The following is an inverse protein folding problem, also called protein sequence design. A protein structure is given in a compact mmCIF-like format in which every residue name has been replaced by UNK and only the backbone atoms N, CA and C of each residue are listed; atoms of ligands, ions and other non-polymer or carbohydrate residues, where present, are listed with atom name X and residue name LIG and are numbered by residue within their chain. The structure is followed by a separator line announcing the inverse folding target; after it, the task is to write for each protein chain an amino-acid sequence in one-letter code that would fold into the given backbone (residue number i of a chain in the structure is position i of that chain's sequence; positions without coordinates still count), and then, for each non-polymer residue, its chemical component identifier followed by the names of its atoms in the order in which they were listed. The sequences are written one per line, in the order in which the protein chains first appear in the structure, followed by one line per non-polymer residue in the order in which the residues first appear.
data_IF_177812701050
#
_entry.id   IF_177812701050
#
_cell.length_a   1.000
_cell.length_b   1.000
_cell.length_c   1.000
_cell.angle_alpha   90.00
_cell.angle_beta   90.00
_cell.angle_gamma   90.00
#
_symmetry.space_group_name_H-M   'P 1'
#
loop_
_entity.id
_entity.type
_entity.pdbx_description
1 polymer ?
#
# COMPACT_ATOMS: atom_id res chain seq x y z
N UNK A 1 26.78 6.12 5.40
CA UNK A 1 25.97 5.18 6.15
C UNK A 1 24.82 4.53 5.55
N UNK A 2 24.34 3.61 6.14
CA UNK A 2 23.33 2.68 5.44
C UNK A 2 22.29 3.53 5.88
N UNK A 3 21.24 4.23 6.75
CA UNK A 3 20.36 5.04 6.65
C UNK A 3 20.45 5.84 5.89
N UNK A 4 21.37 6.46 5.42
CA UNK A 4 21.63 7.44 4.07
C UNK A 4 21.42 6.52 2.43
N UNK A 5 21.71 5.74 2.57
CA UNK A 5 21.29 4.61 1.45
C UNK A 5 19.88 4.99 1.46
N UNK A 6 19.35 4.45 2.37
CA UNK A 6 17.32 4.17 2.82
C UNK A 6 16.89 6.02 1.85
N UNK A 7 17.05 6.83 2.85
CA UNK A 7 16.98 8.04 2.00
C UNK A 7 16.74 8.31 0.93
N UNK A 8 18.35 8.44 0.59
CA UNK A 8 18.26 7.81 -1.64
C UNK A 8 18.62 6.64 -2.30
N UNK A 9 17.39 5.88 -1.32
CA UNK A 9 16.42 4.06 -2.51
C UNK A 9 17.29 3.88 -2.67
N UNK A 10 19.11 3.52 -1.92
CA UNK A 10 20.00 2.39 -3.15
C UNK A 10 19.65 1.30 -2.23
N UNK A 11 20.53 0.64 -2.63
CA UNK A 11 20.32 -0.95 -2.19
C UNK A 11 21.10 -0.75 -0.72
N UNK A 12 20.57 -2.13 0.22
CA UNK A 12 20.90 -1.91 1.29
C UNK A 12 21.85 -3.85 1.18
N UNK A 13 22.91 -4.17 1.65
CA UNK A 13 23.62 -5.17 1.56
C UNK A 13 22.63 -5.73 3.12
N UNK A 14 22.46 -7.34 2.61
CA UNK A 14 21.72 -8.22 3.68
C UNK A 14 22.56 -7.40 5.21
N UNK A 15 23.46 -7.88 5.29
CA UNK A 15 23.77 -6.92 6.82
C UNK A 15 23.86 -5.74 7.23
N UNK A 16 23.44 -4.92 6.48
CA UNK A 16 22.83 -3.23 6.48
C UNK A 16 21.22 -3.91 6.79
N UNK A 17 20.99 -4.27 5.76
CA UNK A 17 19.14 -4.51 6.54
C UNK A 17 19.19 -4.81 7.77
N UNK A 18 19.41 -6.06 8.00
CA UNK A 18 19.66 -6.88 9.36
C UNK A 18 19.75 -6.40 10.71
N UNK A 19 20.96 -4.87 10.52
CA UNK A 19 21.26 -4.54 11.57
C UNK A 19 20.43 -2.91 11.31
N UNK A 20 19.59 -2.49 10.45
CA UNK A 20 18.56 -1.07 10.85
C UNK A 20 17.20 -1.93 10.86
N UNK A 21 16.96 -3.45 10.81
CA UNK A 21 15.88 -4.55 11.11
C UNK A 21 16.10 -3.97 12.69
N UNK A 22 16.89 -4.78 12.58
CA UNK A 22 17.41 -5.31 14.67
C UNK A 22 16.88 -3.90 15.58
N UNK A 23 17.46 -2.80 14.72
CA UNK A 23 17.68 -1.36 15.72
C UNK A 23 15.77 -0.52 15.31
N UNK A 24 15.19 -1.32 14.28
CA UNK A 24 13.55 -0.90 14.21
C UNK A 24 13.72 0.39 13.28
N UNK A 25 15.26 0.66 12.68
CA UNK A 25 15.53 1.94 12.06
C UNK A 25 14.72 2.36 10.93
N UNK A 26 14.03 1.05 10.03
CA UNK A 26 14.02 1.25 8.74
C UNK A 26 12.18 0.10 8.73
N UNK A 27 11.78 0.28 7.79
CA UNK A 27 10.43 -0.59 7.39
C UNK A 27 10.02 -0.51 5.73
N UNK A 28 9.55 -1.89 5.12
CA UNK A 28 9.33 -1.84 4.24
C UNK A 28 9.81 -3.14 3.90
N UNK A 29 10.06 -3.59 2.78
CA UNK A 29 10.41 -4.79 2.40
C UNK A 29 11.65 -4.73 0.74
N UNK A 30 12.51 -5.77 0.86
CA UNK A 30 13.46 -5.95 -0.50
C UNK A 30 12.96 -5.56 -1.64
N UNK A 31 13.33 -4.82 -2.26
CA UNK A 31 14.04 -3.66 -2.31
C UNK A 31 13.92 -2.31 -1.83
N UNK A 32 12.61 -2.29 -1.89
CA UNK A 32 11.99 -0.68 -0.97
C UNK A 32 11.98 -0.61 0.41
N UNK A 33 12.80 0.13 0.89
CA UNK A 33 13.00 0.01 2.29
C UNK A 33 12.64 1.52 2.71
N UNK A 34 12.24 2.03 4.09
CA UNK A 34 11.78 3.60 4.17
C UNK A 34 12.45 3.51 5.93
N UNK A 35 12.12 4.63 6.28
CA UNK A 35 12.76 5.08 7.44
C UNK A 35 11.54 4.84 8.59
N UNK A 36 11.84 4.69 9.37
CA UNK A 36 10.75 4.21 11.05
C UNK A 36 10.32 5.32 11.22
N UNK A 37 8.95 5.39 12.01
CA UNK A 37 8.20 6.57 12.17
C UNK A 37 8.75 7.63 13.36
N UNK A 38 9.47 6.47 14.39
CA UNK A 38 10.67 7.57 15.03
C UNK A 38 11.53 8.23 14.44
N UNK A 39 12.36 7.52 13.45
CA UNK A 39 13.44 7.97 12.63
C UNK A 39 13.27 8.99 12.00
N UNK A 40 12.25 9.32 11.39
CA UNK A 40 11.38 10.28 10.43
C UNK A 40 11.46 11.45 11.53
N UNK A 41 10.53 11.35 12.52
CA UNK A 41 10.40 12.16 13.81
C UNK A 41 11.33 12.86 14.05
N UNK A 42 12.24 12.24 14.50
CA UNK A 42 13.66 12.92 14.94
C UNK A 42 14.18 13.57 13.78
N UNK A 43 13.99 13.01 12.36
CA UNK A 43 14.84 13.83 11.59
C UNK A 43 14.30 14.84 10.85
N UNK A 44 12.86 15.46 11.21
CA UNK A 44 11.91 16.14 10.77
C UNK A 44 11.67 16.30 9.55
N UNK A 45 11.43 14.54 8.83
CA UNK A 45 11.19 14.45 7.70
C UNK A 45 9.71 13.35 8.06
N UNK A 46 8.79 14.68 8.65
CA UNK A 46 7.05 13.95 8.90
C UNK A 46 6.46 13.57 7.60
N UNK A 47 6.57 14.12 6.85
CA UNK A 47 6.08 14.75 5.34
C UNK A 47 6.39 13.40 4.82
N UNK A 48 7.20 13.16 4.37
CA UNK A 48 8.47 11.69 3.86
C UNK A 48 8.00 10.63 4.21
N UNK A 49 7.50 10.61 5.61
CA UNK A 49 7.04 8.88 6.31
C UNK A 49 5.88 9.27 6.13
N UNK A 50 5.03 10.21 5.62
CA UNK A 50 3.57 9.92 5.72
C UNK A 50 3.16 9.82 4.26
N UNK A 51 4.42 10.27 3.74
CA UNK A 51 3.87 9.69 2.11
C UNK A 51 4.58 8.22 1.97
N UNK A 52 4.84 7.27 2.40
CA UNK A 52 5.50 6.77 2.05
C UNK A 52 4.30 5.21 3.20
N UNK A 53 4.03 5.85 4.44
CA UNK A 53 3.48 5.33 5.16
C UNK A 53 1.92 5.55 4.79
N UNK A 54 1.68 7.10 5.20
CA UNK A 54 -0.07 7.03 4.70
C UNK A 54 -0.47 6.33 3.49
N UNK A 55 -0.40 5.87 2.45
CA UNK A 55 -0.44 4.93 1.34
C UNK A 55 -0.38 3.57 2.00
N UNK A 56 -0.42 3.26 3.40
CA UNK A 56 -1.21 1.82 3.81
C UNK A 56 -2.24 1.23 3.20
N UNK A 57 -2.24 -0.44 3.18
CA UNK A 57 -3.14 -0.64 2.78
C UNK A 57 -4.73 -0.08 3.45
N UNK A 58 -4.31 0.02 4.69
CA UNK A 58 -6.13 0.15 6.13
C UNK A 58 -6.40 1.55 4.32
N UNK A 59 -5.96 2.60 4.66
CA UNK A 59 -6.33 4.00 3.48
C UNK A 59 -6.59 3.50 2.20
N UNK A 60 -6.19 2.79 1.35
CA UNK A 60 -7.31 2.14 0.49
C UNK A 60 -8.45 1.24 0.23
N UNK A 61 -8.28 0.25 1.36
CA UNK A 61 -9.06 -0.39 1.66
C UNK A 61 -10.34 0.58 2.44
N UNK A 62 -10.47 1.86 2.67
CA UNK A 62 -11.00 2.81 3.35
C UNK A 62 -11.70 3.45 2.57
N UNK A 63 -10.87 3.64 1.33
CA UNK A 63 -11.09 4.60 0.14
C UNK A 63 -12.10 3.64 -0.64
N UNK A 64 -11.38 2.21 -1.24
CA UNK A 64 -12.81 1.46 -1.56
C UNK A 64 -14.35 1.78 -1.23
N UNK A 65 -14.29 0.96 0.10
CA UNK A 65 -15.26 0.57 1.12
C UNK A 65 -16.49 2.32 0.51
N UNK A 66 -15.42 3.20 0.66
CA UNK A 66 -16.36 4.61 1.19
C UNK A 66 -16.84 5.03 -0.43
N UNK A 67 -15.94 4.63 -1.50
CA UNK A 67 -16.74 4.61 -2.73
C UNK A 67 -18.21 3.57 -3.11
N UNK A 68 -17.75 2.63 -2.69
CA UNK A 68 -18.82 1.67 -2.44
C UNK A 68 -20.06 2.06 -1.94
N UNK A 69 -19.75 2.93 -0.60
CA UNK A 69 -20.92 3.22 -0.40
C UNK A 69 -21.73 4.53 -0.96
N UNK A 70 -20.86 5.08 -2.03
CA UNK A 70 -21.55 5.77 -2.01
C UNK A 70 -22.29 5.31 -4.25
N UNK A 71 -21.47 4.64 -4.37
CA UNK A 71 -21.75 4.34 -5.86
C UNK A 71 -22.59 2.69 -5.95
N UNK A 72 -22.80 2.00 -4.64
CA UNK A 72 -23.38 0.69 -4.41
C UNK A 72 -22.62 0.15 -5.00
N UNK A 73 -22.12 -0.21 -6.21
CA UNK A 73 -21.30 -1.29 -6.74
C UNK A 73 -19.61 -0.70 -8.17
N UNK A 74 -18.88 -1.40 -7.95
CA UNK A 74 -17.82 -1.02 -8.81
C UNK A 74 -17.31 -2.37 -9.43
N UNK A 75 -16.51 -2.28 -10.62
CA UNK A 75 -16.37 -3.00 -11.15
C UNK A 75 -14.44 -3.13 -10.82
N UNK A 76 -13.71 -4.35 -11.13
CA UNK A 76 -12.48 -4.54 -11.19
C UNK A 76 -11.84 -3.04 -11.93
N UNK A 77 -12.21 -2.63 -13.16
CA UNK A 77 -11.33 -1.29 -13.81
C UNK A 77 -11.43 0.04 -13.06
N UNK A 78 -12.72 -0.22 -12.62
CA UNK A 78 -13.16 1.44 -11.86
C UNK A 78 -12.28 1.74 -10.59
N UNK A 79 -11.80 0.16 -9.77
CA UNK A 79 -10.99 0.41 -8.87
C UNK A 79 -9.83 0.15 -8.70
N UNK A 80 -9.15 -0.24 -9.80
CA UNK A 80 -7.92 0.24 -10.53
C UNK A 80 -7.93 1.43 -11.01
N UNK A 81 -8.44 2.06 -11.42
CA UNK A 81 -8.47 3.86 -12.26
C UNK A 81 -8.81 4.49 -10.79
N UNK A 82 -9.10 4.15 -9.45
CA UNK A 82 -9.54 4.96 -8.60
C UNK A 82 -8.23 5.02 -7.71
N UNK A 83 -7.33 3.88 -7.76
CA UNK A 83 -6.45 3.82 -7.01
C UNK A 83 -4.90 4.24 -7.59
N UNK A 84 -4.82 4.35 -8.71
CA UNK A 84 -3.96 3.95 -9.62
C UNK A 84 -2.72 5.37 -9.69
N UNK A 85 -3.25 6.36 -9.75
CA UNK A 85 -2.65 7.56 -9.46
C UNK A 85 -2.42 7.84 -7.93
N UNK A 86 -2.68 7.28 -7.01
CA UNK A 86 -2.71 7.27 -5.48
C UNK A 86 -1.69 6.19 -5.04
N UNK A 87 -1.41 5.01 -5.57
CA UNK A 87 -0.37 4.52 -5.31
C UNK A 87 0.86 5.14 -5.29
N UNK A 88 2.22 4.46 -4.99
CA UNK A 88 3.12 4.83 -4.59
C UNK A 88 3.98 4.71 -6.02
N UNK A 89 4.51 6.00 -6.76
CA UNK A 89 5.33 5.72 -7.56
C UNK A 89 5.98 5.30 -8.43
N UNK A 90 6.76 4.65 -7.23
CA UNK A 90 7.81 3.42 -7.60
C UNK A 90 7.58 2.23 -7.61
N UNK A 91 6.25 1.67 -7.67
CA UNK A 91 5.57 0.79 -7.88
C UNK A 91 5.23 0.56 -9.39
N UNK A 92 5.90 -0.96 -10.22
CA UNK A 92 5.39 -0.99 -11.82
C UNK A 92 4.02 -1.50 -11.54
N UNK A 93 3.43 -0.88 -12.76
CA UNK A 93 2.17 -1.95 -13.04
C UNK A 93 1.21 -3.10 -12.54
N UNK A 94 2.58 -3.78 -12.81
CA UNK A 94 2.44 -5.31 -12.39
C UNK A 94 2.04 -5.42 -10.34
N UNK A 95 3.00 -4.63 -10.01
CA UNK A 95 2.66 -4.55 -8.51
C UNK A 95 1.76 -3.50 -8.50
N UNK A 96 1.36 -2.57 -9.03
CA UNK A 96 -0.07 -1.78 -8.95
C UNK A 96 -1.67 -2.70 -8.78
N UNK A 97 -1.35 -3.56 -10.12
CA UNK A 97 -2.09 -5.00 -10.07
C UNK A 97 -2.46 -5.72 -9.08
N UNK A 98 -0.82 -6.42 -8.63
CA UNK A 98 -1.26 -7.02 -7.39
C UNK A 98 -1.29 -6.45 -6.46
N UNK A 99 -1.30 -5.68 -5.88
CA UNK A 99 -1.97 -4.68 -4.89
C UNK A 99 -2.97 -4.20 -4.60
N UNK A 100 -3.66 -3.99 -5.48
CA UNK A 100 -5.14 -3.22 -5.75
C UNK A 100 -5.52 -5.25 -5.77
N UNK A 101 -5.65 -6.48 -6.31
CA UNK A 101 -6.07 -7.44 -6.36
C UNK A 101 -6.16 -7.99 -4.78
N UNK A 102 -4.96 -7.74 -4.11
CA UNK A 102 -4.66 -8.21 -2.12
C UNK A 102 -5.48 -7.12 -1.96
N UNK A 103 -5.60 -6.01 -1.92
CA UNK A 103 -6.69 -5.10 -1.07
C UNK A 103 -8.23 -5.42 -1.05
N UNK A 104 -8.70 -5.60 -2.66
CA UNK A 104 -9.69 -6.26 -2.88
C UNK A 104 -10.19 -7.82 -2.00
N UNK A 105 -8.75 -8.45 -2.29
CA UNK A 105 -8.91 -10.14 -1.71
C UNK A 105 -9.28 -9.95 0.03
N UNK A 106 -8.22 -9.16 0.72
CA UNK A 106 -8.29 -9.01 2.11
C UNK A 106 -9.82 -8.40 2.33
N UNK A 107 -10.77 -7.20 1.41
CA UNK A 107 -11.97 -6.79 2.07
C UNK A 107 -13.00 -8.09 1.72
N UNK A 108 -12.78 -8.64 0.58
CA UNK A 108 -13.47 -10.12 0.86
C UNK A 108 -13.37 -11.15 1.70
N UNK A 109 -12.48 -11.39 1.80
CA UNK A 109 -12.21 -12.53 2.99
C UNK A 109 -12.56 -11.95 4.29
N UNK A 110 -12.66 -10.73 4.79
CA UNK A 110 -13.09 -9.98 5.94
C UNK A 110 -14.77 -9.88 5.64
N UNK A 111 -15.92 -10.28 4.95
CA UNK A 111 -16.82 -9.77 4.65
C UNK A 111 -17.00 -8.50 4.45
N UNK A 112 -16.41 -8.10 3.75
CA UNK A 112 -16.98 -6.08 3.96
C UNK A 112 -17.49 -6.62 2.26
N UNK A 113 -16.76 -6.80 1.99
CA UNK A 113 -17.26 -6.54 0.14
C UNK A 113 -17.61 -7.98 -0.55
N UNK A 114 -18.57 -7.96 -1.51
CA UNK A 114 -18.77 -9.32 -2.10
C UNK A 114 -18.81 -9.09 -3.51
N UNK A 115 -18.79 -10.13 -4.39
CA UNK A 115 -18.41 -9.90 -6.08
C UNK A 115 -19.89 -10.88 -6.70
N UNK A 116 -20.94 -9.79 -7.04
CA UNK A 116 -22.06 -10.28 -7.39
C UNK A 116 -21.93 -10.09 -9.44
N UNK A 117 -21.10 -10.30 -9.81
CA UNK A 117 -20.71 -9.80 -11.06
C UNK A 117 -19.61 -11.66 -11.06
N UNK A 118 -19.40 -12.26 -12.37
CA UNK A 118 -18.41 -12.93 -12.50
C UNK A 118 -17.08 -12.99 -12.23
N UNK A 119 -16.08 -14.20 -12.12
CA UNK A 119 -14.60 -13.95 -12.11
C UNK A 119 -13.71 -12.80 -13.20
N UNK A 120 -14.12 -12.83 -14.55
CA UNK A 120 -13.84 -11.81 -15.47
C UNK A 120 -14.57 -10.67 -15.44
N UNK A 121 -15.05 -10.57 -15.13
CA UNK A 121 -16.51 -9.37 -15.54
C UNK A 121 -16.94 -9.24 -13.76
N UNK A 122 -15.76 -9.04 -12.74
CA UNK A 122 -16.47 -8.60 -11.44
C UNK A 122 -17.03 -7.35 -11.07
N UNK A 123 -17.93 -7.33 -10.26
CA UNK A 123 -18.69 -6.39 -9.63
C UNK A 123 -19.07 -6.79 -8.19
N UNK A 124 -18.14 -5.72 -7.21
CA UNK A 124 -17.86 -5.30 -5.59
C UNK A 124 -19.04 -4.66 -5.37
N UNK A 125 -19.56 -5.15 -4.27
CA UNK A 125 -20.90 -4.43 -3.53
C UNK A 125 -20.20 -4.24 -2.08
N UNK A 126 -21.14 -3.74 -1.45
CA UNK A 126 -20.85 -4.21 0.52
C UNK A 126 -21.73 -5.10 0.51
N UNK A 127 -20.98 -5.74 1.68
CA UNK A 127 -21.72 -6.96 2.62
C UNK A 127 -23.10 -6.36 3.02
N UNK A 128 -24.03 -6.30 2.52
CA UNK A 128 -25.49 -6.40 3.52
C UNK A 128 -25.82 -6.75 4.71
#
# INVERSE_FOLDING_TARGET
MALDKVQRRKPLSNQEEKELRRKKLIEGRKPNYFISLHVAQKAGDKAGYTKNKAFDNQYYRDLILKVLSQHSTMSRKDIDQLLWNKLPEWMTDEQRKSKVNNLITELKNHNKIVNKGSFKYSMWELVS
#
